data_IF_725818055916
#
_entry.id   IF_725818055916
#
_cell.length_a   1.000
_cell.length_b   1.000
_cell.length_c   1.000
_cell.angle_alpha   90.00
_cell.angle_beta   90.00
_cell.angle_gamma   90.00
#
_symmetry.space_group_name_H-M   'P 1'
#
loop_
_entity.id
_entity.type
_entity.pdbx_description
1 polymer ?
#
# COMPACT_ATOMS: atom_id res chain seq x y z
N UNK A 1 47.22 18.16 -29.86
CA UNK A 1 47.35 16.86 -30.03
C UNK A 1 47.72 16.13 -28.70
N UNK A 2 46.63 15.70 -28.63
CA UNK A 2 46.59 14.84 -26.59
C UNK A 2 46.31 13.83 -27.05
N UNK A 3 47.71 12.73 -26.79
CA UNK A 3 47.69 11.33 -26.76
C UNK A 3 47.19 10.71 -25.87
N UNK A 4 45.64 9.92 -25.67
CA UNK A 4 45.25 9.16 -25.04
C UNK A 4 46.02 7.74 -25.09
N UNK A 5 46.59 7.58 -23.31
CA UNK A 5 47.56 6.32 -23.29
C UNK A 5 46.36 5.58 -22.49
N UNK A 6 45.96 4.67 -22.80
CA UNK A 6 45.17 3.66 -23.13
C UNK A 6 46.19 2.67 -21.32
N UNK A 7 45.30 2.26 -20.15
CA UNK A 7 46.32 1.26 -19.54
C UNK A 7 45.88 -0.20 -19.48
N UNK A 8 46.89 -1.04 -19.20
CA UNK A 8 47.31 -2.86 -20.00
C UNK A 8 46.15 -3.51 -18.84
N UNK A 9 46.04 -4.36 -20.46
CA UNK A 9 45.00 -5.78 -19.51
C UNK A 9 45.68 -6.37 -18.48
N UNK A 10 45.01 -6.76 -17.62
CA UNK A 10 45.29 -8.11 -17.31
C UNK A 10 45.67 -9.25 -17.96
N UNK A 11 46.64 -10.19 -17.80
CA UNK A 11 46.63 -11.78 -18.53
C UNK A 11 45.30 -12.60 -18.39
N UNK A 12 45.18 -13.38 -19.34
CA UNK A 12 44.25 -14.39 -19.64
C UNK A 12 44.33 -15.29 -18.68
N UNK A 13 43.23 -15.79 -18.02
CA UNK A 13 43.64 -17.33 -17.00
C UNK A 13 44.00 -18.43 -18.21
N UNK A 14 44.78 -19.24 -17.68
CA UNK A 14 45.11 -20.62 -18.34
C UNK A 14 44.13 -22.04 -18.11
N UNK A 15 44.07 -22.70 -18.93
CA UNK A 15 43.13 -23.65 -18.77
C UNK A 15 43.21 -24.97 -18.51
N UNK A 16 43.63 -24.77 -16.65
CA UNK A 16 43.80 -26.41 -16.75
C UNK A 16 43.66 -26.72 -15.49
N UNK A 17 42.21 -25.75 -14.69
CA UNK A 17 41.93 -25.91 -13.65
C UNK A 17 40.15 -26.66 -13.29
N UNK A 18 39.73 -26.70 -14.39
CA UNK A 18 38.59 -27.24 -14.42
C UNK A 18 38.27 -28.47 -15.17
N UNK A 19 39.16 -29.22 -15.48
CA UNK A 19 38.59 -30.48 -15.75
C UNK A 19 38.91 -31.55 -14.26
N UNK A 20 39.26 -30.97 -12.96
CA UNK A 20 39.65 -32.09 -12.13
C UNK A 20 38.12 -32.06 -11.00
N UNK A 21 37.91 -30.69 -11.61
CA UNK A 21 36.61 -30.57 -10.37
C UNK A 21 35.38 -31.76 -10.84
N UNK A 22 35.52 -31.64 -11.65
CA UNK A 22 34.32 -32.96 -12.53
C UNK A 22 34.06 -34.17 -12.04
N UNK A 23 34.89 -34.60 -11.59
CA UNK A 23 34.90 -36.31 -12.00
C UNK A 23 34.62 -36.81 -9.85
N UNK A 24 35.50 -35.71 -9.10
CA UNK A 24 34.85 -36.23 -7.91
C UNK A 24 33.38 -35.51 -7.37
N UNK A 25 32.74 -34.56 -8.34
CA UNK A 25 31.25 -34.04 -7.80
C UNK A 25 30.22 -35.39 -8.33
N UNK A 26 30.57 -36.06 -9.39
CA UNK A 26 29.60 -37.27 -9.47
C UNK A 26 29.42 -38.37 -9.10
N UNK A 27 30.57 -38.63 -7.96
CA UNK A 27 30.44 -39.53 -6.77
C UNK A 27 29.40 -39.65 -5.46
N UNK A 28 29.21 -37.92 -5.76
CA UNK A 28 28.58 -37.80 -4.17
C UNK A 28 26.98 -37.71 -4.37
N UNK A 29 26.93 -37.41 -5.81
CA UNK A 29 25.12 -37.15 -5.64
C UNK A 29 24.36 -38.03 -6.31
N UNK A 30 24.97 -39.67 -6.40
CA UNK A 30 24.95 -40.79 -6.75
C UNK A 30 24.15 -41.32 -5.03
N UNK A 31 24.86 -41.06 -3.81
CA UNK A 31 24.59 -41.52 -2.59
C UNK A 31 23.43 -40.89 -2.00
N UNK A 32 23.56 -39.48 -2.08
CA UNK A 32 22.61 -38.84 -1.56
C UNK A 32 20.84 -39.17 -2.52
N UNK A 33 21.02 -39.72 -3.61
CA UNK A 33 19.74 -39.95 -4.44
C UNK A 33 19.25 -41.22 -3.78
N UNK A 34 20.11 -42.35 -3.18
CA UNK A 34 19.65 -43.87 -2.59
C UNK A 34 19.47 -43.75 -1.13
N UNK A 35 20.23 -42.76 -0.49
CA UNK A 35 19.57 -42.40 0.56
C UNK A 35 17.94 -41.69 0.80
N UNK A 36 18.25 -40.93 0.00
CA UNK A 36 16.40 -40.23 -0.27
C UNK A 36 15.31 -41.03 -0.34
N UNK A 37 15.63 -42.22 -1.51
CA UNK A 37 14.64 -43.56 -2.03
C UNK A 37 14.06 -44.26 -0.52
N UNK A 38 15.00 -44.29 0.53
CA UNK A 38 15.72 -45.71 1.37
C UNK A 38 14.20 -44.77 2.77
N UNK A 39 14.34 -43.77 2.93
CA UNK A 39 14.03 -42.82 3.72
C UNK A 39 12.23 -42.67 3.23
N UNK A 40 11.79 -42.39 2.07
CA UNK A 40 10.99 -42.56 1.57
C UNK A 40 9.52 -43.94 2.18
N UNK A 41 10.50 -44.70 1.60
CA UNK A 41 9.68 -46.52 1.84
C UNK A 41 9.66 -46.59 3.08
N UNK A 42 10.21 -46.06 3.98
CA UNK A 42 10.29 -46.67 5.61
C UNK A 42 9.27 -45.69 6.10
N UNK A 43 9.00 -44.68 5.81
CA UNK A 43 7.92 -43.30 6.42
C UNK A 43 6.46 -44.00 6.40
N UNK A 44 6.25 -44.73 5.87
CA UNK A 44 4.88 -45.13 5.39
C UNK A 44 4.37 -46.25 6.69
N UNK A 45 3.86 -45.52 7.85
CA UNK A 45 3.06 -46.59 8.60
C UNK A 45 2.04 -46.99 8.34
N UNK A 46 1.90 -48.08 8.32
CA UNK A 46 0.35 -48.09 7.88
C UNK A 46 -0.83 -48.04 9.04
N UNK A 47 -1.71 -46.75 8.52
CA UNK A 47 -2.60 -46.19 9.70
C UNK A 47 -3.07 -45.08 9.79
N UNK A 48 -2.02 -44.27 8.94
CA UNK A 48 -2.54 -43.18 9.41
C UNK A 48 -3.44 -42.70 7.89
N UNK A 49 -4.51 -42.98 7.90
CA UNK A 49 -5.36 -42.29 6.63
C UNK A 49 -5.78 -40.58 7.08
N UNK A 50 -4.96 -39.61 6.28
CA UNK A 50 -5.20 -38.48 6.57
C UNK A 50 -6.56 -38.12 7.24
N UNK A 51 -6.53 -37.59 8.57
CA UNK A 51 -8.14 -37.07 9.01
C UNK A 51 -8.19 -36.00 7.86
N UNK A 52 -9.09 -35.74 7.01
CA UNK A 52 -9.59 -35.12 6.38
C UNK A 52 -10.14 -33.88 7.03
N UNK A 53 -8.97 -32.97 7.46
CA UNK A 53 -9.26 -31.57 8.53
C UNK A 53 -11.14 -31.27 8.10
N UNK A 54 -11.96 -31.40 9.07
CA UNK A 54 -13.23 -30.69 9.23
C UNK A 54 -13.40 -29.50 7.67
N UNK A 55 -14.02 -29.68 6.95
CA UNK A 55 -14.24 -28.76 5.85
C UNK A 55 -14.74 -27.38 7.59
N UNK A 56 -13.93 -26.18 6.83
CA UNK A 56 -14.62 -25.38 7.53
C UNK A 56 -15.91 -25.45 7.05
N UNK A 57 -17.19 -25.00 8.42
CA UNK A 57 -18.14 -24.87 8.35
C UNK A 57 -18.73 -23.61 7.58
N UNK A 58 -19.59 -23.90 6.79
CA UNK A 58 -19.59 -23.31 5.58
C UNK A 58 -20.23 -22.11 5.93
N UNK A 59 -19.16 -21.26 5.60
CA UNK A 59 -19.65 -19.54 6.21
C UNK A 59 -20.57 -19.02 5.08
N UNK A 60 -21.59 -19.81 4.81
CA UNK A 60 -22.41 -19.15 3.90
C UNK A 60 -23.22 -17.90 4.33
N UNK A 61 -22.81 -16.50 4.31
CA UNK A 61 -23.06 -15.53 4.58
C UNK A 61 -21.69 -14.71 5.12
N UNK A 62 -20.70 -14.54 5.06
CA UNK A 62 -19.68 -14.15 4.89
C UNK A 62 -19.38 -13.43 3.75
N UNK A 63 -19.92 -12.95 2.70
CA UNK A 63 -19.27 -12.21 1.46
C UNK A 63 -18.01 -11.72 1.77
N UNK A 64 -17.41 -11.71 0.83
CA UNK A 64 -15.82 -11.34 0.99
C UNK A 64 -15.16 -9.96 1.86
N UNK A 65 -16.02 -9.58 2.81
CA UNK A 65 -16.08 -8.15 3.20
C UNK A 65 -14.80 -8.48 4.43
N UNK A 66 -13.55 -8.71 3.60
CA UNK A 66 -11.88 -8.10 4.56
C UNK A 66 -12.48 -6.66 5.11
N UNK A 67 -13.50 -6.96 6.00
CA UNK A 67 -13.40 -5.19 6.99
C UNK A 67 -12.01 -5.09 7.35
N UNK A 68 -11.14 -4.52 6.47
CA UNK A 68 -10.09 -4.28 7.46
C UNK A 68 -9.66 -2.94 8.09
N UNK A 69 -10.63 -2.03 7.92
CA UNK A 69 -10.92 -0.58 8.13
C UNK A 69 -12.32 -0.59 8.47
N UNK A 70 -12.78 -0.64 9.85
CA UNK A 70 -14.15 -0.05 10.10
C UNK A 70 -13.90 1.51 10.21
N UNK A 71 -14.98 1.85 10.12
CA UNK A 71 -15.07 3.32 10.26
C UNK A 71 -14.89 3.69 12.09
N UNK A 72 -14.06 4.94 12.13
CA UNK A 72 -14.01 5.39 13.49
C UNK A 72 -14.77 6.03 14.64
N UNK A 73 -15.37 6.01 15.47
CA UNK A 73 -16.33 6.85 16.12
C UNK A 73 -15.73 7.97 16.65
N UNK A 74 -16.77 9.06 16.76
CA UNK A 74 -16.62 10.64 17.07
C UNK A 74 -16.22 10.25 18.44
N UNK A 75 -15.00 11.04 19.07
CA UNK A 75 -15.20 11.63 20.45
C UNK A 75 -15.46 12.52 20.99
N UNK A 76 -16.43 12.71 21.43
CA UNK A 76 -17.28 13.94 22.22
C UNK A 76 -16.28 15.16 23.01
N UNK A 77 -15.01 14.05 23.81
CA UNK A 77 -14.10 14.08 24.46
C UNK A 77 -12.50 14.69 24.16
N UNK A 78 -12.82 15.12 22.59
CA UNK A 78 -11.79 15.68 22.59
C UNK A 78 -11.73 17.08 21.85
N UNK A 79 -12.89 17.48 22.34
CA UNK A 79 -13.07 19.38 22.04
C UNK A 79 -13.40 19.63 20.46
N UNK A 80 -13.38 18.87 19.91
CA UNK A 80 -13.75 19.15 18.70
C UNK A 80 -14.93 19.33 18.24
N UNK A 81 -15.50 19.98 16.40
CA UNK A 81 -17.13 19.90 16.60
C UNK A 81 -16.92 18.63 15.85
N UNK A 82 -18.27 18.17 15.48
CA UNK A 82 -18.37 16.91 15.21
C UNK A 82 -17.75 16.77 13.50
N UNK A 83 -18.46 17.90 12.81
CA UNK A 83 -17.84 18.11 11.17
C UNK A 83 -16.33 18.57 11.27
N UNK A 84 -15.81 18.61 12.24
CA UNK A 84 -14.35 19.34 12.06
C UNK A 84 -13.18 18.15 11.83
N UNK A 85 -12.53 18.73 11.09
CA UNK A 85 -11.48 17.32 10.76
C UNK A 85 -10.39 16.75 12.00
N UNK A 86 -10.43 15.66 12.14
CA UNK A 86 -9.69 14.93 13.04
C UNK A 86 -7.89 14.59 12.52
N UNK A 87 -7.32 14.55 14.07
CA UNK A 87 -6.31 14.04 14.15
C UNK A 87 -6.49 12.74 13.29
N UNK A 88 -5.47 12.25 12.90
CA UNK A 88 -5.36 10.64 12.42
C UNK A 88 -5.32 9.84 13.44
N UNK A 89 -5.95 8.80 13.73
CA UNK A 89 -5.49 7.54 14.67
C UNK A 89 -4.43 7.02 14.27
N UNK A 90 -3.51 6.90 14.91
CA UNK A 90 -2.39 5.84 14.71
C UNK A 90 -2.46 4.05 14.39
N UNK A 91 -4.15 3.69 14.68
CA UNK A 91 -4.44 2.26 14.43
C UNK A 91 -5.50 2.59 13.07
N UNK A 92 -5.65 3.54 12.66
CA UNK A 92 -6.66 3.73 11.74
C UNK A 92 -5.82 2.78 9.98
N UNK A 93 -7.06 2.27 9.37
CA UNK A 93 -6.50 1.90 8.39
C UNK A 93 -7.14 2.32 6.65
N UNK A 94 -6.77 3.02 6.18
CA UNK A 94 -6.91 2.86 4.97
C UNK A 94 -8.47 1.60 4.28
N UNK A 95 -9.42 2.46 4.01
CA UNK A 95 -10.56 1.52 4.08
C UNK A 95 -10.16 0.87 2.16
N UNK A 96 -9.94 1.70 1.37
CA UNK A 96 -9.07 1.24 0.15
C UNK A 96 -8.20 0.60 -0.53
N UNK A 97 -6.71 0.72 0.29
CA UNK A 97 -5.66 0.31 0.28
C UNK A 97 -5.16 -0.39 1.46
N UNK A 98 -5.52 -0.90 2.68
CA UNK A 98 -5.29 -1.21 4.06
C UNK A 98 -4.13 -0.21 4.70
N UNK A 99 -3.22 0.47 3.91
CA UNK A 99 -2.50 1.28 5.12
C UNK A 99 -2.74 1.88 6.13
N UNK A 100 -1.53 2.88 6.53
CA UNK A 100 -1.49 3.18 7.49
C UNK A 100 -1.66 4.55 7.59
N UNK A 101 -2.90 5.42 7.84
CA UNK A 101 -2.40 7.22 7.33
C UNK A 101 -1.75 8.00 8.41
N UNK A 102 -1.72 7.33 9.36
CA UNK A 102 -1.04 7.79 10.32
C UNK A 102 0.57 8.05 9.73
N UNK A 103 1.29 7.29 9.21
CA UNK A 103 2.25 7.51 8.98
C UNK A 103 2.58 8.45 7.46
N UNK A 104 1.62 8.81 6.73
CA UNK A 104 1.99 9.68 5.92
C UNK A 104 0.98 11.46 5.94
N UNK A 105 0.97 11.97 7.09
CA UNK A 105 0.40 13.11 7.63
C UNK A 105 0.56 14.19 6.08
N UNK A 106 1.11 14.14 5.50
CA UNK A 106 0.74 14.97 4.47
C UNK A 106 0.05 14.47 2.98
N UNK A 107 -0.13 13.31 3.12
CA UNK A 107 -1.30 12.91 2.38
C UNK A 107 -2.65 12.52 2.78
N UNK A 108 -2.71 12.06 4.58
CA UNK A 108 -3.44 11.57 5.13
C UNK A 108 -5.18 12.44 4.50
N UNK A 109 -5.96 11.72 4.03
CA UNK A 109 -7.09 12.48 4.27
C UNK A 109 -8.47 11.61 4.86
N UNK A 110 -9.97 12.37 4.81
CA UNK A 110 -10.87 11.66 6.04
C UNK A 110 -12.24 11.90 5.21
N UNK A 111 -13.05 11.00 5.59
CA UNK A 111 -13.90 11.11 5.57
C UNK A 111 -15.17 11.50 6.70
N UNK A 112 -16.15 11.91 6.78
CA UNK A 112 -17.06 12.29 7.83
C UNK A 112 -18.19 12.02 7.78
N UNK A 113 -18.63 10.94 8.27
CA UNK A 113 -20.26 10.37 8.11
C UNK A 113 -21.16 11.67 8.90
N UNK A 114 -22.53 11.34 8.58
CA UNK A 114 -23.56 11.95 9.26
C UNK A 114 -23.23 11.54 10.66
N UNK A 115 -23.82 10.01 11.16
CA UNK A 115 -23.32 9.53 12.26
C UNK A 115 -22.03 9.66 13.14
N UNK A 116 -21.41 10.81 12.71
CA UNK A 116 -20.14 10.98 13.41
C UNK A 116 -19.34 10.01 13.05
N UNK A 117 -18.99 9.01 12.34
CA UNK A 117 -17.64 8.11 12.36
C UNK A 117 -17.21 8.81 11.70
N UNK A 118 -15.67 8.31 11.08
CA UNK A 118 -15.04 8.58 10.13
C UNK A 118 -14.40 7.47 9.53
N UNK A 119 -13.95 7.81 8.01
CA UNK A 119 -12.67 6.88 7.83
C UNK A 119 -11.71 7.73 7.26
N UNK A 120 -10.47 7.26 7.15
CA UNK A 120 -9.25 7.78 7.52
C UNK A 120 -8.55 7.40 6.06
N UNK A 121 -7.82 7.65 5.45
CA UNK A 121 -7.00 7.31 3.83
C UNK A 121 -5.57 8.03 4.35
N UNK A 122 -4.62 7.40 3.64
CA UNK A 122 -3.30 7.44 3.17
C UNK A 122 -3.24 8.77 2.01
N UNK A 123 -3.99 8.55 1.02
CA UNK A 123 -3.67 9.49 -0.06
C UNK A 123 -5.38 9.80 -0.32
N UNK A 124 -5.04 11.59 -1.08
CA UNK A 124 -6.31 11.75 -1.72
C UNK A 124 -7.02 10.58 -2.83
N UNK A 125 -5.86 10.35 -3.87
CA UNK A 125 -6.71 9.28 -4.47
C UNK A 125 -7.04 8.34 -4.20
N UNK A 126 -7.26 7.66 -2.70
CA UNK A 126 -7.77 6.61 -2.48
C UNK A 126 -9.05 7.09 -1.70
N UNK A 127 -9.26 8.44 -1.15
CA UNK A 127 -10.09 8.99 -0.63
C UNK A 127 -11.37 9.29 -1.91
N UNK A 128 -10.59 9.42 -3.52
CA UNK A 128 -11.43 10.04 -4.29
C UNK A 128 -12.18 8.27 -5.05
N UNK A 129 -11.23 7.38 -4.74
CA UNK A 129 -11.60 6.05 -5.18
C UNK A 129 -12.60 5.51 -3.86
N UNK A 130 -12.75 6.00 -3.28
CA UNK A 130 -13.12 5.63 -1.84
C UNK A 130 -15.26 5.90 -2.01
N UNK A 131 -14.88 7.57 -2.83
CA UNK A 131 -16.07 8.18 -3.29
C UNK A 131 -16.96 7.82 -4.06
N UNK A 132 -16.21 7.23 -4.94
CA UNK A 132 -16.72 6.92 -6.49
C UNK A 132 -17.80 5.19 -5.91
N UNK A 133 -17.54 4.52 -4.80
CA UNK A 133 -18.04 3.45 -4.46
C UNK A 133 -17.70 3.11 -2.68
N UNK A 134 -18.71 3.91 -2.34
CA UNK A 134 -18.86 3.85 -0.70
C UNK A 134 -19.30 2.09 -0.18
N UNK A 135 -20.07 1.63 -0.49
CA UNK A 135 -20.83 0.34 -0.39
C UNK A 135 -19.72 -0.56 -0.67
N UNK A 136 -18.85 -0.12 -1.72
CA UNK A 136 -17.91 -1.29 -1.41
C UNK A 136 -17.06 -1.08 -0.26
N UNK A 137 -16.54 -0.21 0.29
CA UNK A 137 -15.41 -0.15 1.18
C UNK A 137 -15.60 0.18 2.43
N UNK A 138 -17.28 0.40 2.43
CA UNK A 138 -18.04 0.49 3.93
C UNK A 138 -18.99 -0.31 3.89
N UNK A 139 -19.36 -1.53 4.62
CA UNK A 139 -20.44 -2.08 4.57
C UNK A 139 -21.81 -1.33 5.41
N UNK A 140 -23.10 -1.29 4.40
CA UNK A 140 -23.82 -0.61 5.02
C UNK A 140 -23.74 0.87 4.92
N UNK A 141 -23.31 1.48 4.46
CA UNK A 141 -23.42 2.80 4.09
C UNK A 141 -23.11 3.08 2.81
N UNK A 142 -23.80 4.07 2.53
CA UNK A 142 -23.39 4.78 0.81
C UNK A 142 -23.14 5.99 0.76
N UNK A 143 -22.97 6.76 -0.41
CA UNK A 143 -22.33 8.27 -0.56
C UNK A 143 -23.28 9.28 0.09
N UNK A 144 -24.45 8.60 0.58
CA UNK A 144 -25.72 9.87 0.80
C UNK A 144 -24.91 9.74 2.27
N UNK A 145 -24.61 9.23 2.94
CA UNK A 145 -24.24 9.13 4.46
C UNK A 145 -23.41 9.72 4.33
N UNK A 146 -22.47 10.59 4.14
CA UNK A 146 -21.02 11.13 3.32
C UNK A 146 -21.52 12.44 3.53
N UNK A 147 -20.90 13.45 4.97
CA UNK A 147 -21.21 14.83 5.84
C UNK A 147 -20.18 15.59 5.02
N UNK A 148 -18.98 15.26 4.92
CA UNK A 148 -17.75 16.38 4.53
C UNK A 148 -16.60 15.26 4.33
N UNK A 149 -15.82 16.11 3.63
CA UNK A 149 -14.46 15.43 3.57
C UNK A 149 -13.27 16.36 3.58
N UNK A 150 -12.17 15.94 4.26
CA UNK A 150 -11.39 16.63 4.38
C UNK A 150 -10.00 15.92 3.63
N UNK A 151 -8.84 16.87 3.12
CA UNK A 151 -7.69 16.13 2.69
C UNK A 151 -6.56 17.13 3.38
N UNK A 152 -5.01 16.87 3.21
CA UNK A 152 -4.39 17.25 4.12
C UNK A 152 -3.35 18.08 2.94
N UNK A 153 -3.16 19.92 3.42
CA UNK A 153 -2.21 20.75 2.61
C UNK A 153 -1.59 20.25 2.78
N UNK A 154 -0.79 19.87 0.94
CA UNK A 154 0.60 18.81 0.93
C UNK A 154 1.72 20.37 1.49
N UNK A 155 1.01 21.74 1.62
CA UNK A 155 2.55 22.67 2.03
C UNK A 155 2.01 22.93 3.57
N UNK A 156 1.67 21.87 3.75
CA UNK A 156 1.82 21.80 5.60
C UNK A 156 0.47 22.79 6.25
N UNK A 157 0.16 23.61 5.82
CA UNK A 157 -1.11 24.13 6.29
C UNK A 157 -2.09 23.80 7.14
N UNK A 158 -2.66 22.19 7.20
CA UNK A 158 -3.64 21.61 7.81
C UNK A 158 -4.47 21.05 7.00
N UNK A 159 -5.62 20.98 7.37
CA UNK A 159 -6.63 20.53 6.86
C UNK A 159 -7.52 20.96 5.81
N UNK A 160 -7.54 20.70 4.66
CA UNK A 160 -8.97 21.64 4.00
C UNK A 160 -9.85 20.68 3.47
N UNK A 161 -11.35 21.46 3.39
CA UNK A 161 -12.21 20.74 2.59
C UNK A 161 -12.22 20.18 1.09
N UNK A 162 -12.43 19.11 0.73
CA UNK A 162 -12.47 18.58 -0.13
C UNK A 162 -12.75 19.33 -1.33
N UNK A 163 -14.43 19.90 -1.29
CA UNK A 163 -14.64 21.00 -2.48
C UNK A 163 -14.33 22.63 -2.63
N UNK A 164 -13.17 22.58 -1.18
CA UNK A 164 -12.13 23.71 -1.53
C UNK A 164 -11.01 23.44 -1.97
N UNK A 165 -10.81 22.51 -2.00
CA UNK A 165 -9.26 22.05 -2.31
C UNK A 165 -8.27 22.20 -3.47
N UNK A 166 -7.35 22.52 -4.07
CA UNK A 166 -6.57 22.55 -5.31
C UNK A 166 -5.82 21.36 -5.49
N UNK A 167 -5.74 20.47 -6.62
CA UNK A 167 -5.19 19.30 -6.84
C UNK A 167 -4.00 19.72 -8.05
N UNK A 168 -3.00 19.00 -7.74
CA UNK A 168 -2.11 18.78 -9.09
C UNK A 168 -1.54 17.66 -8.89
N UNK A 169 -2.32 17.70 -10.34
CA UNK A 169 -2.10 16.17 -11.02
C UNK A 169 -1.45 15.65 -12.55
N UNK A 170 -0.64 14.88 -12.26
CA UNK A 170 0.71 14.11 -12.99
C UNK A 170 2.01 14.71 -12.88
N UNK A 171 2.02 15.40 -11.42
CA UNK A 171 3.06 15.78 -11.25
C UNK A 171 4.44 14.16 -10.92
N UNK A 172 5.30 14.94 -10.66
CA UNK A 172 6.38 13.62 -10.22
C UNK A 172 6.57 13.27 -8.91
N UNK A 173 5.62 13.80 -8.23
CA UNK A 173 5.21 13.36 -6.38
C UNK A 173 4.74 11.90 -6.54
N UNK A 174 5.40 11.33 -5.92
CA UNK A 174 5.01 9.67 -5.18
C UNK A 174 4.08 10.07 -4.03
N UNK A 175 3.14 9.38 -4.20
CA UNK A 175 2.05 9.46 -2.86
C UNK A 175 2.91 7.93 -2.11
N UNK A 176 2.07 7.81 -0.92
CA UNK A 176 2.34 6.58 -0.01
C UNK A 176 2.28 5.21 -0.85
N UNK A 177 1.65 4.86 -1.83
CA UNK A 177 1.81 3.55 -2.79
C UNK A 177 2.83 3.78 -3.49
N UNK A 178 4.14 4.58 -3.50
CA UNK A 178 4.96 5.05 -4.27
C UNK A 178 4.58 5.03 -5.93
N UNK A 179 3.51 5.55 -5.99
CA UNK A 179 3.16 5.61 -7.52
C UNK A 179 2.35 6.96 -7.38
N UNK A 180 2.21 8.00 -8.69
CA UNK A 180 1.55 8.94 -8.86
C UNK A 180 0.25 9.18 -7.97
N UNK A 181 -0.04 10.46 -7.28
CA UNK A 181 -0.95 10.77 -6.44
C UNK A 181 -1.50 12.36 -6.86
N UNK A 182 -2.21 12.92 -6.15
CA UNK A 182 -2.85 14.53 -5.99
C UNK A 182 -2.46 15.16 -4.64
N UNK A 183 -1.13 15.86 -4.88
CA UNK A 183 -1.05 16.66 -3.59
C UNK A 183 -2.08 17.88 -3.32
N UNK A 184 -3.33 17.93 -2.56
CA UNK A 184 -3.85 18.81 -2.40
C UNK A 184 -3.11 19.93 -1.53
N UNK A 185 -3.83 21.67 -1.82
CA UNK A 185 -3.54 22.43 -1.13
C UNK A 185 -4.73 23.17 -1.38
N UNK A 186 -4.49 24.23 -0.37
CA UNK A 186 -5.28 25.24 0.12
C UNK A 186 -6.03 26.37 -0.77
N UNK A 187 -4.95 26.59 -1.06
CA UNK A 187 -5.39 27.75 -2.48
C UNK A 187 -4.53 27.29 -4.20
N UNK A 188 -5.13 27.98 -5.06
CA UNK A 188 -4.49 28.12 -6.13
C UNK A 188 -2.81 28.39 -6.27
N UNK A 189 -2.47 29.44 -5.60
CA UNK A 189 -0.94 29.66 -5.30
C UNK A 189 -0.05 28.42 -5.09
N UNK A 190 -0.19 27.98 -3.99
CA UNK A 190 0.39 26.89 -3.57
C UNK A 190 0.60 25.80 -4.44
N UNK A 191 -0.60 25.57 -5.27
CA UNK A 191 -0.95 24.54 -6.13
C UNK A 191 -0.31 24.83 -6.97
N UNK A 192 -0.25 26.19 -7.79
CA UNK A 192 0.51 26.30 -9.03
C UNK A 192 1.90 26.89 -8.56
N UNK A 193 2.64 26.92 -7.74
CA UNK A 193 3.99 26.94 -7.34
C UNK A 193 4.23 25.05 -7.17
N UNK A 194 3.97 24.20 -6.74
CA UNK A 194 4.17 23.36 -6.97
C UNK A 194 4.66 22.39 -7.80
N UNK A 195 3.30 22.61 -8.90
CA UNK A 195 3.26 21.96 -10.27
C UNK A 195 4.50 23.51 -11.03
N UNK A 196 4.62 23.99 -11.05
CA UNK A 196 6.23 24.78 -11.43
C UNK A 196 7.19 24.08 -11.35
N UNK A 197 7.67 23.70 -10.10
CA UNK A 197 8.73 22.74 -9.73
C UNK A 197 8.31 21.05 -9.58
N UNK A 198 7.59 20.62 -9.56
CA UNK A 198 7.31 19.29 -9.67
C UNK A 198 6.36 18.80 -11.07
N UNK A 199 6.23 19.58 -12.03
CA UNK A 199 5.47 19.12 -13.16
C UNK A 199 3.76 18.79 -12.67
N UNK A 200 3.05 18.68 -14.04
CA UNK A 200 1.58 18.60 -13.76
C UNK A 200 0.68 19.41 -14.02
N UNK A 201 -0.56 19.70 -13.78
CA UNK A 201 -1.63 20.56 -13.97
C UNK A 201 -2.13 20.99 -12.86
N UNK A 202 -2.72 21.95 -12.13
CA UNK A 202 -3.64 22.23 -11.55
C UNK A 202 -4.72 22.43 -11.51
N UNK A 203 -6.11 21.13 -10.51
CA UNK A 203 -7.37 20.92 -11.03
C UNK A 203 -7.98 21.16 -9.44
N UNK A 204 -9.41 21.46 -9.96
CA UNK A 204 -10.11 21.69 -8.80
C UNK A 204 -11.22 20.29 -8.41
N UNK A 205 -11.62 20.19 -7.33
CA UNK A 205 -12.69 18.79 -7.30
C UNK A 205 -13.91 19.35 -8.27
N UNK A 206 -14.37 19.75 -8.65
CA UNK A 206 -15.20 20.24 -9.90
C UNK A 206 -15.03 19.12 -11.42
#
# INVERSE_FOLDING_TARGET
>A
MCTHSSPPQPPAPGPSAHRRAWLLGAACTAAVAAGLAATWRLGRWPGQTPALAPAPADVTGLDDFCITAPAMAYDARSGLAPDAPRPVPADARCPVCGMFPARYPRWAAQVLYRDQHAHFFDSPVDLLQFLTAVERYSAGRSAADVHTSWVTDAAGRGWVELTKAWFVHGSDALGPMRRGDLPAFADEAGAAEFASRRGGRVLTFE
#
